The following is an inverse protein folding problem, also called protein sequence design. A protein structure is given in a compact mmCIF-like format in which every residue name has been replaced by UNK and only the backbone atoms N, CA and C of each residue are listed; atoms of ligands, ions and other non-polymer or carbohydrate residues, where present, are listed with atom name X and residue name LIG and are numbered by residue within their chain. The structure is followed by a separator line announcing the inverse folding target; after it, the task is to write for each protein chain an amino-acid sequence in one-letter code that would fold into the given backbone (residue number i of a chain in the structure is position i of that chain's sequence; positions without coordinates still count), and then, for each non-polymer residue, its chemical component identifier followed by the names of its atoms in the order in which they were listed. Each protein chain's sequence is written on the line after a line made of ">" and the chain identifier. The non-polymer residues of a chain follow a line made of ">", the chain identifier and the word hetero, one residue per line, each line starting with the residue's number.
data_IF_519895228573
#
_entry.id   IF_519895228573
#
_cell.length_a   1.000
_cell.length_b   1.000
_cell.length_c   1.000
_cell.angle_alpha   90.00
_cell.angle_beta   90.00
_cell.angle_gamma   90.00
#
_symmetry.space_group_name_H-M   'P 1'
#
loop_
_entity.id
_entity.type
_entity.pdbx_description
1 polymer ?
#
# COMPACT_ATOMS: atom_id res chain seq x y z
N UNK A 1 10.82 6.43 -2.84
CA UNK A 1 9.98 5.58 -3.61
C UNK A 1 8.58 5.19 -2.36
N UNK A 2 7.70 4.89 -2.29
CA UNK A 2 6.46 4.53 -1.50
C UNK A 2 6.87 2.82 -1.92
N UNK A 3 6.43 2.31 -0.92
CA UNK A 3 6.30 0.42 -0.55
C UNK A 3 5.15 0.24 0.09
N UNK A 4 4.25 -0.87 -0.07
CA UNK A 4 3.53 -1.14 1.13
C UNK A 4 3.83 -2.58 1.54
N UNK A 5 3.82 -2.40 2.94
CA UNK A 5 4.00 -3.95 3.73
C UNK A 5 3.57 -4.30 4.96
N UNK A 6 4.06 -5.11 5.46
CA UNK A 6 3.63 -5.34 7.39
C UNK A 6 4.98 -5.99 7.99
N UNK A 7 4.99 -5.78 9.19
CA UNK A 7 5.93 -5.92 9.70
C UNK A 7 7.53 -5.85 9.54
N UNK A 8 7.74 -4.67 9.00
CA UNK A 8 9.02 -4.26 7.89
C UNK A 8 10.34 -3.66 9.07
N UNK A 9 9.55 -3.62 10.26
CA UNK A 9 10.90 -2.54 11.10
C UNK A 9 11.67 -3.58 11.72
N UNK A 10 11.53 -4.50 11.59
CA UNK A 10 12.92 -5.98 11.62
C UNK A 10 13.57 -6.11 10.38
N UNK A 11 13.21 -5.79 9.61
CA UNK A 11 14.11 -6.14 7.98
C UNK A 11 15.00 -4.80 8.52
N UNK A 12 14.21 -3.35 7.88
CA UNK A 12 14.81 -2.42 7.80
C UNK A 12 16.12 -2.12 9.32
N UNK A 13 15.74 -2.11 10.32
CA UNK A 13 16.72 -1.99 11.91
C UNK A 13 18.39 -3.07 11.40
N UNK A 14 17.64 -3.69 10.37
CA UNK A 14 18.88 -4.88 10.38
C UNK A 14 19.54 -4.22 9.11
N UNK A 15 19.01 -3.78 7.63
CA UNK A 15 19.72 -3.74 6.56
C UNK A 15 20.01 -2.08 6.06
N UNK A 16 19.42 -0.90 7.15
CA UNK A 16 19.28 0.46 7.23
C UNK A 16 19.69 0.75 8.17
N UNK A 17 20.92 0.68 8.97
CA UNK A 17 21.22 0.77 9.73
C UNK A 17 22.82 1.76 10.22
N UNK A 18 22.82 2.93 10.46
CA UNK A 18 22.23 3.61 11.04
C UNK A 18 20.52 4.40 9.73
N UNK A 19 19.81 4.55 9.99
CA UNK A 19 18.73 4.50 9.17
C UNK A 19 18.76 6.25 8.41
N UNK A 20 19.25 5.37 6.63
CA UNK A 20 19.05 6.99 6.00
C UNK A 20 18.34 6.41 5.00
N UNK A 21 18.11 5.36 4.47
CA UNK A 21 17.90 5.01 3.44
C UNK A 21 15.94 4.47 3.36
N UNK A 22 15.28 4.24 4.48
CA UNK A 22 13.81 3.59 4.67
C UNK A 22 13.31 4.36 5.94
N UNK A 23 12.56 5.51 5.77
CA UNK A 23 11.63 5.97 6.46
C UNK A 23 9.80 5.66 6.37
N UNK A 24 9.25 5.50 8.01
CA UNK A 24 7.90 4.80 7.88
C UNK A 24 7.34 5.93 7.98
N UNK A 25 6.39 6.29 6.73
CA UNK A 25 5.55 7.21 6.37
C UNK A 25 3.92 6.92 7.03
N UNK A 26 3.31 5.34 7.06
CA UNK A 26 2.22 5.51 8.05
C UNK A 26 2.79 3.68 8.21
N UNK A 27 1.84 3.66 9.97
CA UNK A 27 1.33 2.65 9.94
C UNK A 27 0.15 1.97 11.03
N UNK A 28 -0.48 1.48 9.88
CA UNK A 28 -2.22 1.14 10.52
C UNK A 28 -1.72 -0.40 11.30
N UNK A 29 -2.32 -1.25 11.17
CA UNK A 29 -2.59 -2.03 12.15
C UNK A 29 -2.11 -3.52 10.24
N UNK A 30 -2.75 -3.53 9.59
CA UNK A 30 -2.92 -4.21 8.69
C UNK A 30 -1.60 -3.60 7.71
N UNK A 31 -0.95 -2.75 7.56
CA UNK A 31 -0.68 -2.11 6.40
C UNK A 31 0.52 -1.26 7.05
N UNK A 32 1.46 -0.92 6.60
CA UNK A 32 2.44 0.03 6.97
C UNK A 32 3.04 0.08 4.91
N UNK A 33 3.34 1.73 5.04
CA UNK A 33 3.84 2.51 3.86
C UNK A 33 5.02 3.19 4.28
N UNK A 34 5.75 2.75 4.02
CA UNK A 34 7.53 3.06 3.76
C UNK A 34 7.94 3.75 2.53
N UNK A 35 8.86 5.32 2.85
CA UNK A 35 9.23 5.36 1.76
C UNK A 35 10.91 4.90 1.90
N UNK A 36 10.91 4.87 0.61
CA UNK A 36 12.59 3.81 0.83
C UNK A 36 13.49 4.30 -0.72
N UNK A 37 14.80 4.50 -0.26
CA UNK A 37 15.58 5.09 -1.08
C UNK A 37 15.56 3.96 -2.80
N UNK A 38 16.06 4.45 -3.93
CA UNK A 38 16.18 3.92 -4.99
C UNK A 38 17.29 2.61 -4.84
N UNK A 39 18.18 2.78 -4.11
CA UNK A 39 19.29 2.28 -3.87
C UNK A 39 18.72 0.79 -2.94
N UNK A 40 17.87 0.78 -2.11
CA UNK A 40 17.67 0.18 -1.32
C UNK A 40 16.44 -0.73 -1.64
N UNK A 41 16.18 -0.19 -2.50
CA UNK A 41 14.70 -0.92 -2.85
C UNK A 41 15.08 -1.65 -4.18
N UNK A 42 16.25 -1.42 -4.42
CA UNK A 42 17.11 -2.14 -5.50
C UNK A 42 17.30 -3.54 -5.52
N UNK A 43 17.91 -3.06 -3.81
CA UNK A 43 18.58 -4.44 -3.20
C UNK A 43 17.75 -5.32 -2.52
N UNK A 44 16.34 -4.48 -2.26
CA UNK A 44 15.46 -5.97 -1.65
C UNK A 44 14.86 -6.13 -3.04
N UNK A 45 14.93 -5.71 -4.11
CA UNK A 45 14.09 -6.66 -5.43
C UNK A 45 15.02 -7.60 -5.88
N UNK A 46 16.18 -7.58 -5.88
CA UNK A 46 17.28 -8.55 -6.22
C UNK A 46 17.71 -9.78 -4.79
N UNK A 47 17.01 -9.08 -3.90
CA UNK A 47 17.43 -9.92 -2.59
C UNK A 47 16.10 -11.35 -2.93
N UNK A 48 16.70 -12.19 -2.40
CA UNK A 48 16.03 -14.11 -2.16
C UNK A 48 14.81 -13.74 -1.44
N UNK A 49 13.69 -14.97 -1.09
CA UNK A 49 12.64 -14.67 -0.58
C UNK A 49 13.27 -15.65 0.86
N UNK A 50 14.01 -16.42 1.10
CA UNK A 50 15.12 -17.07 2.07
C UNK A 50 15.50 -15.39 2.82
N UNK A 51 16.71 -15.25 2.02
CA UNK A 51 17.44 -13.94 3.04
C UNK A 51 16.74 -13.21 3.30
N UNK A 52 15.53 -12.71 2.56
CA UNK A 52 14.07 -11.80 3.34
C UNK A 52 14.16 -12.09 4.54
N UNK A 53 13.41 -13.26 4.75
CA UNK A 53 12.89 -14.39 6.01
C UNK A 53 13.70 -13.98 6.87
N UNK A 54 14.99 -14.47 7.00
CA UNK A 54 16.00 -14.30 7.36
C UNK A 54 15.86 -13.38 8.28
N UNK A 55 15.91 -12.17 7.89
CA UNK A 55 16.49 -10.43 8.13
C UNK A 55 14.86 -10.16 8.95
N UNK A 56 13.62 -10.38 7.82
CA UNK A 56 12.27 -9.92 8.64
C UNK A 56 11.71 -10.85 9.27
N UNK A 57 11.54 -12.11 9.12
CA UNK A 57 11.02 -13.05 9.46
C UNK A 57 9.82 -13.56 8.26
N UNK A 58 8.94 -14.73 9.23
CA UNK A 58 7.89 -15.13 8.24
C UNK A 58 6.75 -14.33 7.70
N UNK A 59 6.14 -13.57 8.83
CA UNK A 59 4.99 -13.39 8.88
C UNK A 59 5.25 -11.62 8.12
N UNK A 60 6.69 -11.32 7.59
CA UNK A 60 7.29 -10.07 7.07
C UNK A 60 6.55 -10.44 5.54
N UNK A 61 6.00 -8.85 4.97
CA UNK A 61 6.29 -8.63 3.22
C UNK A 61 5.97 -7.20 2.68
N UNK A 62 6.33 -7.18 1.93
CA UNK A 62 6.09 -5.61 1.02
C UNK A 62 6.29 -6.35 -0.49
N UNK A 63 5.44 -4.94 -0.89
CA UNK A 63 5.09 -5.48 -2.22
C UNK A 63 5.39 -3.54 -2.85
N UNK A 64 6.18 -3.99 -4.25
CA UNK A 64 5.88 -2.49 -4.76
C UNK A 64 4.99 -2.28 -6.19
N UNK A 65 4.68 -1.46 -6.71
CA UNK A 65 3.75 -1.35 -8.23
C UNK A 65 4.02 -0.02 -8.51
N UNK A 66 3.93 -0.05 -9.90
CA UNK A 66 3.34 1.48 -10.24
C UNK A 66 2.31 1.69 -10.89
N UNK A 67 1.29 1.09 -10.41
CA UNK A 67 -0.09 1.22 -10.86
C UNK A 67 -1.11 -0.58 -10.76
N UNK A 68 -2.20 -0.47 -11.25
CA UNK A 68 -3.14 -1.29 -11.53
C UNK A 68 -3.22 -1.32 -13.02
N UNK A 69 -4.40 -2.13 -13.14
CA UNK A 69 -4.58 -2.86 -14.70
C UNK A 69 -5.99 -1.84 -15.11
N UNK A 70 -6.24 -1.17 -13.69
CA UNK A 70 -7.88 -0.73 -13.50
C UNK A 70 -8.17 0.71 -14.73
N UNK A 71 -7.07 0.93 -15.33
CA UNK A 71 -6.81 2.52 -15.58
C UNK A 71 -7.54 3.83 -14.98
N UNK A 72 -8.44 4.48 -15.81
CA UNK A 72 -7.97 5.76 -14.24
C UNK A 72 -9.63 5.86 -13.82
N UNK A 73 -9.84 5.68 -12.74
CA UNK A 73 -10.94 5.90 -11.83
C UNK A 73 -11.66 7.38 -11.83
N UNK A 74 -13.19 7.03 -12.30
CA UNK A 74 -13.95 8.20 -12.20
C UNK A 74 -15.55 8.14 -11.59
N UNK A 75 -15.23 7.21 -10.61
CA UNK A 75 -16.81 7.57 -9.94
C UNK A 75 -16.14 7.62 -8.06
N UNK A 76 -17.05 9.11 -7.44
CA UNK A 76 -17.07 9.08 -6.11
C UNK A 76 -17.53 7.97 -5.41
N UNK A 77 -16.95 7.79 -4.22
CA UNK A 77 -17.14 6.84 -2.89
C UNK A 77 -17.12 7.97 -1.60
N UNK A 78 -17.68 6.91 -0.82
CA UNK A 78 -17.43 8.39 0.89
C UNK A 78 -16.65 6.98 1.48
N UNK A 79 -15.93 7.12 1.66
CA UNK A 79 -14.39 5.84 2.20
C UNK A 79 -13.97 6.90 3.53
N UNK A 80 -14.21 5.88 4.64
CA UNK A 80 -13.85 6.38 6.22
C UNK A 80 -14.63 8.24 6.39
N UNK A 81 -15.64 8.20 6.18
CA UNK A 81 -16.46 9.42 6.17
C UNK A 81 -15.79 10.41 4.58
N UNK A 82 -14.73 10.39 4.31
CA UNK A 82 -14.25 11.03 3.04
C UNK A 82 -14.84 11.14 1.63
N UNK A 83 -14.62 11.80 1.09
CA UNK A 83 -14.41 11.47 -0.47
C UNK A 83 -13.90 11.00 -1.12
N UNK A 84 -13.70 9.71 -2.22
CA UNK A 84 -12.77 9.08 -3.06
C UNK A 84 -13.06 9.27 -4.69
N UNK A 85 -12.22 9.18 -4.70
CA UNK A 85 -12.57 9.16 -6.84
C UNK A 85 -11.93 7.36 -6.74
N UNK A 86 -12.92 7.20 -7.43
CA UNK A 86 -12.39 5.43 -7.03
C UNK A 86 -12.83 4.65 -8.43
N UNK A 87 -13.04 3.22 -8.47
CA UNK A 87 -13.68 2.73 -9.85
C UNK A 87 -14.82 1.95 -9.10
N UNK A 88 -15.88 1.66 -10.21
CA UNK A 88 -16.96 0.99 -9.67
C UNK A 88 -16.96 -0.79 -10.40
N UNK A 89 -16.13 -1.49 -9.85
CA UNK A 89 -16.18 -2.25 -10.82
C UNK A 89 -17.30 -3.71 -10.65
N UNK A 90 -17.65 -3.95 -9.81
CA UNK A 90 -18.46 -4.82 -9.35
C UNK A 90 -20.26 -4.43 -9.40
N UNK A 91 -20.41 -3.32 -9.96
CA UNK A 91 -21.53 -2.59 -9.68
C UNK A 91 -22.40 -2.45 -8.52
N UNK A 92 -21.16 -2.53 -7.43
CA UNK A 92 -22.07 -1.83 -6.02
C UNK A 92 -22.78 -0.76 -6.21
N UNK A 93 -23.80 -1.26 -5.98
CA UNK A 93 -25.26 -0.40 -5.46
C UNK A 93 -24.74 1.06 -4.06
N UNK A 94 -23.88 0.17 -3.19
CA UNK A 94 -23.14 0.77 -2.35
C UNK A 94 -22.18 1.31 -2.61
N UNK A 95 -22.19 2.40 -1.91
CA UNK A 95 -21.22 3.99 -2.07
C UNK A 95 -20.90 4.06 -1.32
N UNK A 96 -20.71 3.90 0.11
CA UNK A 96 -20.35 4.32 1.44
C UNK A 96 -19.41 2.74 1.63
N UNK A 97 -18.30 2.91 2.24
CA UNK A 97 -17.26 2.15 2.85
C UNK A 97 -16.67 2.72 3.94
N UNK A 98 -16.85 1.96 4.91
CA UNK A 98 -15.93 2.19 6.47
C UNK A 98 -14.77 2.24 6.34
N UNK A 99 -13.52 1.95 5.68
CA UNK A 99 -12.50 1.92 5.22
C UNK A 99 -12.05 1.84 3.67
N UNK A 100 -10.96 2.33 3.57
CA UNK A 100 -10.42 1.79 2.12
C UNK A 100 -10.12 0.25 1.84
N UNK A 101 -9.70 -0.65 2.93
CA UNK A 101 -9.56 -2.11 2.97
C UNK A 101 -10.75 -2.59 2.47
N UNK A 102 -11.78 -2.21 2.78
CA UNK A 102 -13.23 -2.63 2.94
C UNK A 102 -13.80 -2.19 1.21
N UNK A 103 -13.45 -0.91 1.06
CA UNK A 103 -13.94 -0.55 -0.59
C UNK A 103 -12.84 -0.98 -1.55
N UNK A 104 -11.45 -1.41 -1.36
CA UNK A 104 -10.65 -2.36 -2.41
C UNK A 104 -11.44 -3.57 -2.35
N UNK A 105 -11.62 -4.23 -1.70
CA UNK A 105 -12.03 -5.76 -1.41
C UNK A 105 -13.50 -5.90 -1.85
N UNK A 106 -14.50 -5.51 -1.54
CA UNK A 106 -15.81 -5.64 -1.66
C UNK A 106 -16.09 -4.63 -3.21
N UNK A 107 -15.60 -3.40 -3.46
CA UNK A 107 -16.09 -2.89 -4.84
C UNK A 107 -15.32 -3.34 -5.63
N UNK A 108 -13.60 -3.31 -5.73
CA UNK A 108 -12.55 -3.52 -6.92
C UNK A 108 -12.44 -4.94 -7.02
N UNK A 109 -12.77 -5.98 -5.67
CA UNK A 109 -12.07 -7.17 -5.34
C UNK A 109 -10.28 -6.93 -5.51
N UNK A 110 -10.08 -6.30 -4.88
CA UNK A 110 -8.50 -6.46 -4.27
C UNK A 110 -8.54 -6.66 -2.94
N UNK A 111 -8.00 -8.07 -2.79
CA UNK A 111 -7.59 -8.69 -1.32
C UNK A 111 -6.04 -8.80 -0.57
N UNK A 112 -5.67 -9.27 -1.89
CA UNK A 112 -4.10 -9.58 -1.40
C UNK A 112 -3.00 -8.45 -1.73
N UNK A 113 -2.27 -8.69 -1.36
CA UNK A 113 -1.43 -7.24 -0.33
C UNK A 113 -0.99 -6.77 -2.08
N UNK A 114 -0.40 -8.09 -2.97
CA UNK A 114 0.27 -7.17 -4.67
C UNK A 114 -1.11 -6.33 -4.99
N UNK A 115 -2.43 -6.92 -5.36
CA UNK A 115 -3.39 -5.61 -5.49
C UNK A 115 -3.72 -4.52 -4.82
N UNK A 116 -3.45 -4.55 -3.18
CA UNK A 116 -4.06 -3.64 -2.46
C UNK A 116 -2.59 -2.41 -3.27
N UNK A 117 -1.65 -2.87 -2.66
CA UNK A 117 -0.33 -2.31 -3.33
C UNK A 117 -0.69 -1.19 -4.53
N UNK A 118 -1.25 -2.47 -5.77
CA UNK A 118 -1.32 -1.93 -7.07
C UNK A 118 -2.21 -0.76 -7.55
N UNK A 119 -3.14 -0.61 -6.35
CA UNK A 119 -4.76 -0.09 -6.72
C UNK A 119 -4.58 1.12 -5.45
N UNK A 120 -3.77 1.24 -4.50
CA UNK A 120 -3.41 2.30 -3.85
C UNK A 120 -2.52 3.16 -4.26
N UNK A 121 -1.64 2.54 -5.27
CA UNK A 121 -1.04 3.25 -5.34
C UNK A 121 -1.41 4.20 -6.81
N UNK A 122 -2.16 3.76 -7.95
CA UNK A 122 -3.28 4.36 -8.61
C UNK A 122 -4.22 5.40 -7.75
N UNK A 123 -4.92 5.34 -6.78
CA UNK A 123 -6.00 5.92 -5.86
C UNK A 123 -5.16 7.02 -5.76
N UNK A 124 -3.84 6.79 -5.05
CA UNK A 124 -3.26 8.41 -4.33
C UNK A 124 -2.82 9.20 -5.58
N UNK A 125 -2.36 8.61 -6.92
CA UNK A 125 -2.22 9.51 -8.03
C UNK A 125 -3.39 10.12 -8.31
N UNK A 126 -4.61 9.24 -8.56
CA UNK A 126 -5.44 9.95 -9.00
C UNK A 126 -6.75 10.97 -8.07
N UNK A 127 -5.60 10.72 -6.76
CA UNK A 127 -6.75 11.46 -5.95
C UNK A 127 -5.56 12.90 -5.39
N UNK A 128 -4.65 13.06 -5.86
CA UNK A 128 -3.75 14.03 -6.13
C UNK A 128 -2.82 13.58 -4.58
N UNK A 129 -2.46 12.98 -3.78
CA UNK A 129 -1.73 12.13 -2.67
C UNK A 129 -0.70 11.32 -2.93
N UNK A 130 -0.04 11.21 -1.77
CA UNK A 130 0.76 9.86 -1.83
C UNK A 130 -0.05 8.75 -0.64
N UNK A 131 0.76 7.66 -1.23
CA UNK A 131 -0.19 6.19 -0.86
C UNK A 131 -0.16 6.41 1.16
N UNK A 132 1.08 6.96 1.42
CA UNK A 132 0.57 7.29 3.36
C UNK A 132 -0.29 8.10 3.24
N UNK A 133 -0.74 8.96 2.83
CA UNK A 133 -2.06 10.02 3.40
C UNK A 133 -3.22 9.57 2.58
N UNK A 134 -3.07 8.04 1.73
CA UNK A 134 -3.98 7.89 1.24
C UNK A 134 -4.59 6.71 2.46
N UNK A 135 -3.35 6.19 2.32
CA UNK A 135 -3.93 5.23 4.11
C UNK A 135 -4.13 5.93 5.80
N UNK A 136 -3.52 6.79 5.47
CA UNK A 136 -4.29 7.88 6.65
C UNK A 136 -5.64 8.55 6.57
N UNK A 137 -5.80 8.91 5.56
CA UNK A 137 -7.55 9.21 5.54
C UNK A 137 -8.28 8.63 5.09
N UNK A 138 -7.89 7.36 4.80
CA UNK A 138 -9.11 6.60 4.44
C UNK A 138 -9.18 4.91 4.88
N UNK A 139 -7.43 4.60 5.11
CA UNK A 139 -7.50 2.93 5.66
C UNK A 139 -8.05 2.70 6.93
N UNK A 140 -8.66 3.64 7.75
CA UNK A 140 -9.53 3.15 9.06
C UNK A 140 -8.86 2.89 10.38
#
# INVERSE_FOLDING_TARGET
>A
MEILGGNLKKFFDAVDNPPNDAEITYAGNEYEVWEVSDELHKKMCDMSEEEFVELAGEDAWWRSCKGSVLGIPDTRFIVNHHYLIGWDRLHCKRRKYTNLTEYLCECVGASTGKNVCACAMDLAKYNDMTMAKLFEKYGG
#
